data_IF_488975911957
#
_entry.id   IF_488975911957
#
_cell.length_a   1.000
_cell.length_b   1.000
_cell.length_c   1.000
_cell.angle_alpha   90.00
_cell.angle_beta   90.00
_cell.angle_gamma   90.00
#
_symmetry.space_group_name_H-M   'P 1'
#
loop_
_entity.id
_entity.type
_entity.pdbx_description
1 polymer ?
#
# COMPACT_ATOMS: atom_id res chain seq x y z
N UNK A 1 8.29 -7.15 -17.50
CA UNK A 1 7.23 -7.25 -15.62
C UNK A 1 8.46 -6.25 -14.99
N UNK A 2 9.39 -6.67 -14.60
CA UNK A 2 9.85 -5.94 -13.22
C UNK A 2 10.46 -4.67 -13.88
N UNK A 3 10.55 -4.57 -15.25
CA UNK A 3 11.14 -3.02 -15.52
C UNK A 3 9.75 -1.87 -15.79
N UNK A 4 8.81 -2.57 -15.87
CA UNK A 4 7.64 -1.96 -16.14
C UNK A 4 7.10 -1.43 -14.85
N UNK A 5 6.92 -2.19 -13.68
CA UNK A 5 6.03 -2.35 -12.71
C UNK A 5 7.34 -0.89 -11.99
N UNK A 6 8.74 -1.04 -11.75
CA UNK A 6 9.02 0.33 -11.33
C UNK A 6 9.53 1.69 -11.92
N UNK A 7 8.59 1.68 -13.07
CA UNK A 7 8.44 2.83 -13.92
C UNK A 7 7.34 3.06 -13.72
N UNK A 8 6.36 2.80 -13.52
CA UNK A 8 4.92 2.89 -13.32
C UNK A 8 5.22 3.50 -11.23
N UNK A 9 5.96 2.49 -10.56
CA UNK A 9 5.56 2.84 -9.21
C UNK A 9 6.21 4.26 -8.43
N UNK A 10 7.50 4.20 -9.42
CA UNK A 10 7.97 5.77 -9.32
C UNK A 10 7.69 6.68 -10.00
N UNK A 11 6.41 6.52 -10.73
CA UNK A 11 6.34 8.12 -11.01
C UNK A 11 4.56 8.40 -10.87
N UNK A 12 4.08 7.32 -9.37
CA UNK A 12 2.94 7.81 -8.96
C UNK A 12 2.87 8.62 -7.31
N UNK A 13 2.15 9.48 -7.46
CA UNK A 13 2.04 10.05 -6.48
C UNK A 13 1.80 9.42 -5.09
N UNK A 14 0.53 8.24 -5.21
CA UNK A 14 -0.17 7.37 -4.42
C UNK A 14 -0.03 6.18 -4.63
N UNK A 15 0.71 5.20 -3.59
CA UNK A 15 0.65 3.79 -4.08
C UNK A 15 -0.04 3.28 -2.89
N UNK A 16 -1.24 2.54 -3.46
CA UNK A 16 -2.55 1.25 -2.33
C UNK A 16 -1.71 -0.19 -2.24
N UNK A 17 -1.49 -0.58 -1.56
CA UNK A 17 -1.01 -2.08 -1.64
C UNK A 17 -1.62 -2.89 -0.42
N UNK A 18 -2.16 -3.94 -0.94
CA UNK A 18 -2.41 -5.15 0.06
C UNK A 18 -1.28 -5.97 0.56
N UNK A 19 -1.58 -5.96 2.08
CA UNK A 19 -0.35 -7.05 2.76
C UNK A 19 -0.28 -7.92 3.38
N UNK A 20 -1.91 -8.91 3.29
CA UNK A 20 -2.64 -9.81 4.14
C UNK A 20 -1.81 -11.02 3.84
N UNK A 21 -1.14 -10.66 2.94
CA UNK A 21 -0.74 -11.75 2.37
C UNK A 21 1.02 -11.74 1.97
N UNK A 22 2.36 -12.73 2.57
CA UNK A 22 3.54 -12.36 2.43
C UNK A 22 4.10 -12.11 0.98
N UNK A 23 4.42 -10.96 0.03
CA UNK A 23 4.84 -11.07 -1.30
C UNK A 23 6.24 -10.60 -1.15
N UNK A 24 7.34 -11.36 -1.83
CA UNK A 24 8.17 -10.60 -2.35
C UNK A 24 7.86 -9.44 -3.30
N UNK A 25 7.43 -9.97 -4.38
CA UNK A 25 7.03 -8.49 -5.21
C UNK A 25 6.39 -6.75 -4.37
N UNK A 26 5.28 -7.62 -3.62
CA UNK A 26 4.58 -6.10 -2.71
C UNK A 26 5.76 -5.34 -1.82
N UNK A 27 6.74 -6.01 -1.42
CA UNK A 27 8.16 -5.80 -0.02
C UNK A 27 8.61 -4.78 -1.44
N UNK A 28 9.14 -5.48 -2.60
CA UNK A 28 9.88 -4.46 -3.55
C UNK A 28 9.49 -3.53 -3.38
N UNK A 29 7.83 -3.52 -4.33
CA UNK A 29 7.12 -1.97 -4.57
C UNK A 29 6.75 -0.84 -3.91
N UNK A 30 7.12 -1.51 -2.23
CA UNK A 30 7.04 -0.10 -1.30
C UNK A 30 8.32 0.20 -0.88
N UNK A 31 9.56 -0.48 -1.35
CA UNK A 31 10.73 0.02 -1.42
C UNK A 31 10.94 1.12 -2.49
N UNK A 32 10.16 0.59 -3.45
CA UNK A 32 10.45 1.44 -4.53
C UNK A 32 9.90 2.80 -4.78
N UNK A 33 8.41 2.98 -3.96
CA UNK A 33 7.55 3.89 -3.92
C UNK A 33 8.16 4.55 -2.87
N UNK A 34 8.37 4.39 -1.71
CA UNK A 34 9.15 4.90 -0.37
C UNK A 34 10.79 5.70 -1.19
N UNK A 35 11.56 4.76 -2.34
CA UNK A 35 12.73 6.20 -3.10
C UNK A 35 12.09 6.83 -3.83
N UNK A 36 10.31 6.83 -4.51
CA UNK A 36 10.44 7.85 -5.41
C UNK A 36 9.76 9.00 -4.60
N UNK A 37 8.97 8.51 -3.19
CA UNK A 37 8.76 9.96 -2.28
C UNK A 37 7.52 9.55 -2.19
N UNK A 38 7.03 8.63 -2.94
CA UNK A 38 4.98 8.45 -3.08
C UNK A 38 4.65 7.78 -1.56
N UNK A 39 3.49 8.62 -1.34
CA UNK A 39 2.84 8.11 -0.18
C UNK A 39 2.22 6.93 -0.32
N UNK A 40 2.24 5.94 0.42
CA UNK A 40 1.86 4.64 0.90
C UNK A 40 0.42 4.35 1.84
N UNK A 41 -0.29 3.55 1.70
CA UNK A 41 -1.45 3.59 1.74
C UNK A 41 -1.76 2.08 1.61
N UNK A 42 -1.57 1.14 3.04
CA UNK A 42 -1.48 0.02 3.33
C UNK A 42 -2.87 -0.66 3.52
N UNK A 43 -3.62 -1.55 3.30
CA UNK A 43 -4.27 -3.00 3.85
C UNK A 43 -4.21 -4.09 3.56
N UNK A 44 -5.67 -4.74 4.53
CA UNK A 44 -5.49 -6.23 4.86
C UNK A 44 -6.61 -6.79 5.39
N UNK A 45 -7.12 -7.70 5.23
CA UNK A 45 -7.99 -8.16 5.86
C UNK A 45 -7.81 -8.60 7.31
N UNK A 46 -9.16 -8.76 8.26
CA UNK A 46 -9.14 -8.38 9.48
C UNK A 46 -8.98 -10.20 9.91
N UNK A 47 -7.86 -10.70 10.54
CA UNK A 47 -6.87 -12.08 11.28
C UNK A 47 -5.62 -12.19 10.52
N UNK A 48 -5.16 -11.73 9.49
CA UNK A 48 -4.30 -10.98 8.79
C UNK A 48 -2.76 -11.13 9.30
N UNK A 49 -1.74 -12.00 9.25
CA UNK A 49 -0.58 -11.45 9.78
C UNK A 49 0.09 -10.49 8.56
N UNK A 50 0.62 -9.44 8.84
CA UNK A 50 1.25 -8.39 8.24
C UNK A 50 2.66 -8.35 8.46
N UNK A 51 3.70 -7.98 7.85
CA UNK A 51 4.96 -7.44 8.19
C UNK A 51 5.23 -6.84 9.25
N UNK A 52 6.12 -6.37 10.17
CA UNK A 52 6.56 -5.41 11.15
C UNK A 52 6.82 -4.71 9.57
N UNK A 53 8.04 -5.57 9.02
CA UNK A 53 8.75 -4.47 7.68
C UNK A 53 7.35 -3.45 6.77
N UNK A 54 6.65 -4.14 6.42
CA UNK A 54 6.26 -3.57 5.72
C UNK A 54 5.45 -1.99 6.43
N UNK A 55 4.84 -2.73 7.71
CA UNK A 55 3.92 -1.35 8.62
C UNK A 55 4.96 -0.29 9.48
N UNK A 56 6.64 -0.78 9.29
CA UNK A 56 7.55 0.05 9.62
C UNK A 56 7.99 1.57 8.58
N UNK A 57 7.61 0.75 7.31
CA UNK A 57 7.95 1.70 6.39
C UNK A 57 7.38 3.07 6.23
N UNK A 58 8.25 4.10 6.78
CA UNK A 58 8.13 5.85 6.88
C UNK A 58 7.31 6.23 5.66
N UNK A 59 7.12 6.09 4.53
CA UNK A 59 6.58 6.33 3.43
C UNK A 59 4.85 6.03 3.78
N UNK A 60 4.31 5.18 4.40
CA UNK A 60 3.10 4.53 4.81
C UNK A 60 2.90 6.10 5.98
N UNK A 61 1.04 6.36 5.18
CA UNK A 61 0.84 7.38 5.63
C UNK A 61 -0.53 6.93 6.15
N UNK A 62 -1.43 5.72 5.65
CA UNK A 62 -2.07 5.00 6.09
C UNK A 62 -1.90 3.58 6.39
N UNK A 63 -2.69 3.03 7.35
CA UNK A 63 -2.41 1.63 7.65
C UNK A 63 -3.56 0.74 8.55
N UNK A 64 -4.45 0.54 7.61
CA UNK A 64 -5.34 -0.42 8.16
C UNK A 64 -6.35 -1.89 8.17
N UNK A 65 -6.84 -2.37 8.77
CA UNK A 65 -7.76 -3.23 8.43
C UNK A 65 -9.16 -2.99 8.12
N UNK A 66 -9.48 -4.79 7.38
CA UNK A 66 -10.76 -4.31 6.73
C UNK A 66 -11.45 -5.87 6.90
N UNK A 67 -12.98 -5.81 6.65
CA UNK A 67 -13.73 -7.08 7.33
C UNK A 67 -14.47 -7.94 5.80
N UNK A 68 -14.35 -6.51 5.17
CA UNK A 68 -15.17 -7.08 3.93
C UNK A 68 -14.55 -5.95 2.51
N UNK A 69 -14.93 -6.59 1.13
CA UNK A 69 -15.16 -5.40 0.11
C UNK A 69 -15.49 -4.22 0.35
N UNK A 70 -16.78 -3.90 1.14
CA UNK A 70 -17.47 -2.99 1.00
C UNK A 70 -16.77 -1.92 2.23
N UNK A 71 -16.49 -2.74 2.89
CA UNK A 71 -15.55 -1.94 4.32
C UNK A 71 -14.34 -1.01 4.10
N UNK A 72 -13.78 -1.97 2.67
CA UNK A 72 -12.27 -1.18 2.16
C UNK A 72 -12.62 0.12 1.60
N UNK A 73 -14.17 -0.08 0.71
CA UNK A 73 -14.51 0.74 -0.22
C UNK A 73 -14.70 1.86 0.40
N UNK A 74 -15.66 2.16 1.68
CA UNK A 74 -15.77 2.98 2.90
C UNK A 74 -15.11 3.38 3.23
N UNK A 75 -14.20 2.71 3.84
CA UNK A 75 -12.71 3.45 4.55
C UNK A 75 -11.88 4.17 3.18
N UNK A 76 -11.62 3.18 2.17
CA UNK A 76 -10.72 3.98 1.04
C UNK A 76 -10.89 5.17 0.61
N UNK A 77 -12.69 5.17 -0.36
CA UNK A 77 -12.75 6.56 -0.64
C UNK A 77 -12.72 7.66 0.02
N UNK A 78 -13.13 8.00 1.28
CA UNK A 78 -12.98 9.39 1.84
C UNK A 78 -11.40 9.79 2.04
N UNK A 79 -10.90 8.62 2.31
CA UNK A 79 -9.11 8.99 2.34
C UNK A 79 -8.73 9.11 0.74
N UNK A 80 -8.87 9.02 -0.12
CA UNK A 80 -8.97 9.11 -1.55
C UNK A 80 -8.51 10.33 -1.88
N UNK A 81 -10.02 10.99 -0.99
CA UNK A 81 -10.25 12.53 -1.42
C UNK A 81 -9.41 13.52 -0.79
N UNK A 82 -8.49 12.83 -0.01
CA UNK A 82 -7.30 14.11 0.39
C UNK A 82 -5.75 14.38 -0.67
N UNK A 83 -6.34 13.63 -1.63
CA UNK A 83 -5.45 13.17 -2.35
C UNK A 83 -5.62 14.03 -4.20
N UNK A 84 -7.11 14.58 -3.81
CA UNK A 84 -7.34 15.14 -5.85
C UNK A 84 -8.16 16.43 -5.18
#
# INVERSE_FOLDING_TARGET
>A
MWHEDVRIVSQCDLLIAYVGFPSLGTGAELEIARMASSDIILWWYEGETVSRMALGNPAVKHAFSVCSQEHLLETLTPLLKQYV
#
